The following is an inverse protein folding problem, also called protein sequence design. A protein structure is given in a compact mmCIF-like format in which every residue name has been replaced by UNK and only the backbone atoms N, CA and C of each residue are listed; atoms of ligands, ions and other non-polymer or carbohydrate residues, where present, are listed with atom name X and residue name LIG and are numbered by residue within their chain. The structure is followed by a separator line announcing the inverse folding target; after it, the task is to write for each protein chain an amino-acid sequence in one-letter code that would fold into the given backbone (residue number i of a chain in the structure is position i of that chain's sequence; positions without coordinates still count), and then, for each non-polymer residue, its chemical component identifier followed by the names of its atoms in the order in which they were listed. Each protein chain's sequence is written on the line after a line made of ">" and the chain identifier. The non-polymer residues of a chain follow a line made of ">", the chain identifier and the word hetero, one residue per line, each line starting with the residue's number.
data_IF_677958635913
#
_entry.id   IF_677958635913
#
_cell.length_a   1.000
_cell.length_b   1.000
_cell.length_c   1.000
_cell.angle_alpha   90.00
_cell.angle_beta   90.00
_cell.angle_gamma   90.00
#
_symmetry.space_group_name_H-M   'P 1'
#
loop_
_entity.id
_entity.type
_entity.pdbx_description
1 polymer ?
#
# COMPACT_ATOMS: atom_id res chain seq x y z
N UNK A 1 22.16 51.73 2.81
CA UNK A 1 20.67 52.14 3.88
C UNK A 1 19.90 50.89 3.59
N UNK A 2 20.13 50.06 4.30
CA UNK A 2 18.98 48.76 4.17
C UNK A 2 17.48 49.81 4.68
N UNK A 3 16.64 49.34 3.46
CA UNK A 3 14.85 49.13 4.26
C UNK A 3 14.06 47.70 3.73
N UNK A 4 14.40 46.51 4.27
CA UNK A 4 13.48 45.58 4.46
C UNK A 4 12.36 45.54 4.33
N UNK A 5 11.39 45.35 2.95
CA UNK A 5 9.76 45.07 3.37
C UNK A 5 9.53 43.43 3.01
N UNK A 6 9.69 43.35 4.45
CA UNK A 6 8.77 41.32 4.68
C UNK A 6 7.78 41.79 4.83
N UNK A 7 7.15 41.17 3.24
CA UNK A 7 5.60 40.74 2.88
C UNK A 7 5.54 39.63 3.60
N UNK A 8 4.94 39.67 4.62
CA UNK A 8 3.96 38.91 5.38
C UNK A 8 3.26 38.04 4.65
N UNK A 9 3.16 36.39 4.06
CA UNK A 9 2.87 36.06 3.51
C UNK A 9 1.65 34.85 4.07
N UNK A 10 1.38 35.87 5.13
CA UNK A 10 0.28 34.76 5.63
C UNK A 10 -1.23 35.35 5.42
N UNK A 11 -1.29 35.10 4.08
CA UNK A 11 -2.45 34.68 3.46
C UNK A 11 -3.38 33.94 4.21
N UNK A 12 -3.87 34.13 5.16
CA UNK A 12 -4.62 33.96 6.63
C UNK A 12 -6.13 32.83 5.37
N UNK A 13 -5.96 31.81 6.08
CA UNK A 13 -7.27 30.78 5.22
C UNK A 13 -8.08 30.45 6.89
N UNK A 14 -9.39 31.62 6.38
CA UNK A 14 -9.86 31.56 7.72
C UNK A 14 -10.81 30.25 8.08
N UNK A 15 -10.63 29.82 9.38
CA UNK A 15 -11.52 29.60 10.07
C UNK A 15 -11.68 28.08 9.61
N UNK A 16 -11.16 27.04 9.56
CA UNK A 16 -11.11 25.37 9.82
C UNK A 16 -10.26 25.00 10.17
N UNK A 17 -9.82 24.33 11.18
CA UNK A 17 -8.71 23.40 11.09
C UNK A 17 -8.21 23.09 10.62
N UNK A 18 -7.37 22.92 9.79
CA UNK A 18 -6.95 22.39 8.25
C UNK A 18 -6.22 21.20 9.02
N UNK A 19 -6.58 19.94 9.35
CA UNK A 19 -5.46 19.28 9.86
C UNK A 19 -4.77 18.87 8.33
N UNK A 20 -3.58 18.42 9.27
CA UNK A 20 -2.31 18.04 8.31
C UNK A 20 -2.10 16.50 8.12
N UNK A 21 -1.74 15.94 6.78
CA UNK A 21 -1.60 14.22 6.33
C UNK A 21 -0.26 14.56 6.03
N UNK A 22 0.34 13.36 6.39
CA UNK A 22 1.13 13.20 5.61
C UNK A 22 0.69 11.83 4.58
N UNK A 23 1.79 11.92 3.69
CA UNK A 23 1.45 11.31 2.41
C UNK A 23 2.58 10.09 2.67
N UNK A 24 1.84 8.73 3.03
CA UNK A 24 2.58 7.83 3.02
C UNK A 24 3.15 7.23 1.33
N UNK A 25 2.01 7.02 0.66
CA UNK A 25 1.80 6.45 -0.88
C UNK A 25 0.96 6.85 -1.48
N UNK A 26 1.01 6.91 -3.05
CA UNK A 26 0.86 7.39 -4.14
C UNK A 26 0.89 6.20 -5.32
N UNK A 27 -0.19 5.87 -5.83
CA UNK A 27 -0.53 5.45 -7.20
C UNK A 27 -1.74 5.65 -7.53
N UNK A 28 -1.49 5.49 -9.36
CA UNK A 28 -2.64 5.60 -10.18
C UNK A 28 -3.49 4.32 -10.17
N UNK A 29 -5.00 4.96 -9.86
CA UNK A 29 -6.28 4.40 -10.41
C UNK A 29 -5.96 3.97 -11.64
N UNK A 30 -6.37 4.94 -12.09
CA UNK A 30 -6.78 5.08 -13.26
C UNK A 30 -6.26 6.55 -14.08
N UNK A 31 -7.08 6.81 -15.21
CA UNK A 31 -6.37 7.91 -15.74
C UNK A 31 -7.29 9.32 -15.26
N UNK A 32 -8.10 8.77 -14.73
CA UNK A 32 -9.14 9.98 -13.98
C UNK A 32 -8.67 10.06 -12.72
N UNK A 33 -8.40 9.47 -12.27
CA UNK A 33 -7.93 9.22 -10.15
C UNK A 33 -6.46 9.09 -9.62
N UNK A 34 -6.46 9.38 -8.91
CA UNK A 34 -4.96 9.40 -8.48
C UNK A 34 -5.61 8.77 -6.73
N UNK A 35 -4.72 7.71 -6.54
CA UNK A 35 -5.15 7.03 -5.17
C UNK A 35 -3.79 7.70 -4.05
N UNK A 36 -4.12 8.06 -3.08
CA UNK A 36 -3.66 8.46 -2.09
C UNK A 36 -3.52 7.57 -0.79
N UNK A 37 -2.37 7.40 -0.20
CA UNK A 37 -2.28 6.76 1.33
C UNK A 37 -1.77 7.65 1.90
N UNK A 38 -2.58 8.54 2.95
CA UNK A 38 -2.26 9.48 3.72
C UNK A 38 -2.30 8.91 5.55
N UNK A 39 -1.73 9.82 6.33
CA UNK A 39 -1.72 9.90 7.83
C UNK A 39 -2.08 11.30 8.07
N UNK A 40 -3.00 11.09 9.22
CA UNK A 40 -3.56 12.39 9.70
C UNK A 40 -2.22 12.67 10.97
N UNK A 41 -2.24 13.99 11.13
CA UNK A 41 -1.51 14.44 12.03
C UNK A 41 -1.73 14.38 13.51
N UNK A 42 -2.24 13.20 14.15
CA UNK A 42 -2.99 13.25 15.56
C UNK A 42 -2.17 11.94 16.27
N UNK A 43 -1.70 12.11 17.20
CA UNK A 43 -0.87 11.48 18.42
C UNK A 43 -0.93 10.08 18.01
N UNK A 44 -1.69 9.08 17.47
CA UNK A 44 -1.74 7.64 16.83
C UNK A 44 -1.39 7.73 15.32
N UNK A 45 -1.54 8.64 14.53
CA UNK A 45 -1.50 8.66 13.23
C UNK A 45 -2.41 7.51 12.64
N UNK A 46 -3.89 8.38 12.42
CA UNK A 46 -5.56 7.47 11.48
C UNK A 46 -4.63 7.69 10.09
N UNK A 47 -4.42 6.65 9.75
CA UNK A 47 -4.14 6.47 7.87
C UNK A 47 -5.71 6.47 7.39
N UNK A 48 -5.69 7.01 6.35
CA UNK A 48 -6.35 7.48 5.13
C UNK A 48 -6.38 7.36 3.46
N UNK A 49 -7.35 6.30 3.12
CA UNK A 49 -6.97 6.29 1.91
C UNK A 49 -8.11 6.88 1.08
N UNK A 50 -7.64 7.59 0.14
CA UNK A 50 -8.01 8.70 -1.04
C UNK A 50 -8.09 8.65 -1.81
N UNK A 51 -9.10 8.57 -2.62
CA UNK A 51 -9.59 8.33 -4.02
C UNK A 51 -9.71 10.16 -4.79
N UNK A 52 -8.45 10.63 -5.33
CA UNK A 52 -8.88 12.02 -5.95
C UNK A 52 -9.11 11.92 -7.19
N UNK A 53 -10.18 12.41 -7.72
CA UNK A 53 -10.30 12.37 -9.10
C UNK A 53 -10.14 13.75 -9.30
N UNK A 54 -9.17 13.79 -10.70
CA UNK A 54 -8.29 14.88 -11.49
C UNK A 54 -9.88 16.06 -11.88
N UNK A 55 -10.95 15.70 -12.40
CA UNK A 55 -12.24 16.63 -12.03
C UNK A 55 -12.36 17.48 -11.00
N UNK A 56 -11.59 17.29 -10.05
CA UNK A 56 -11.86 18.00 -9.14
C UNK A 56 -10.93 19.18 -8.72
N UNK A 57 -9.86 18.89 -9.74
CA UNK A 57 -8.28 19.79 -9.68
C UNK A 57 -8.90 21.00 -11.22
N UNK A 58 -9.37 22.14 -10.80
CA UNK A 58 -9.09 23.14 -12.11
C UNK A 58 -8.15 23.67 -12.27
N UNK A 59 -7.98 23.92 -13.82
CA UNK A 59 -6.70 24.48 -13.86
C UNK A 59 -6.23 25.57 -13.53
N UNK A 60 -7.14 26.40 -12.92
CA UNK A 60 -6.66 28.05 -12.12
C UNK A 60 -5.85 27.24 -10.67
N UNK A 61 -5.68 26.00 -10.47
CA UNK A 61 -5.22 25.65 -9.71
C UNK A 61 -3.73 25.35 -9.43
N UNK A 62 -2.99 25.09 -10.21
CA UNK A 62 -1.83 24.66 -10.89
C UNK A 62 -1.40 25.66 -11.18
N UNK A 63 0.17 25.71 -10.67
CA UNK A 63 1.09 26.60 -10.66
C UNK A 63 1.93 26.53 -12.40
N UNK A 64 1.73 27.26 -13.14
CA UNK A 64 2.54 27.30 -14.33
C UNK A 64 4.23 27.46 -14.03
N UNK A 65 4.79 26.52 -14.41
CA UNK A 65 6.42 26.63 -14.12
C UNK A 65 6.68 26.42 -15.59
N UNK A 66 7.78 27.53 -15.54
CA UNK A 66 8.96 27.34 -16.81
C UNK A 66 10.10 26.04 -16.50
N UNK A 67 10.49 25.75 -17.60
CA UNK A 67 11.20 24.26 -17.80
C UNK A 67 12.79 24.65 -16.76
N UNK A 68 13.08 25.95 -16.72
CA UNK A 68 14.50 26.58 -15.88
C UNK A 68 14.23 27.14 -14.59
N UNK A 69 12.63 26.77 -13.95
CA UNK A 69 12.80 27.39 -12.67
C UNK A 69 12.62 26.08 -11.59
N UNK A 70 12.58 26.23 -11.06
CA UNK A 70 12.90 24.90 -9.13
C UNK A 70 11.71 24.68 -9.03
N UNK A 71 11.22 23.25 -8.97
CA UNK A 71 9.60 23.36 -8.15
C UNK A 71 9.83 23.53 -6.72
N UNK A 72 10.93 23.30 -6.00
CA UNK A 72 10.97 23.94 -4.84
C UNK A 72 10.80 25.26 -4.42
N UNK A 73 10.43 26.46 -5.43
CA UNK A 73 10.06 27.60 -5.31
C UNK A 73 8.92 27.81 -5.82
N UNK A 74 8.15 28.73 -5.15
CA UNK A 74 6.55 30.13 -5.71
C UNK A 74 5.55 28.25 -6.08
N UNK A 75 5.49 27.48 -5.49
CA UNK A 75 4.69 26.45 -5.74
C UNK A 75 3.27 26.68 -4.80
N UNK A 76 2.17 27.48 -5.34
CA UNK A 76 0.78 27.23 -4.49
C UNK A 76 0.31 26.29 -3.98
N UNK A 77 0.14 26.68 -2.78
CA UNK A 77 -0.27 25.74 -1.93
C UNK A 77 -1.86 25.57 -1.72
N UNK A 78 -2.48 24.56 -1.63
CA UNK A 78 -4.35 24.67 -2.23
C UNK A 78 -4.91 23.25 -1.18
N UNK A 79 -5.21 23.93 -0.01
CA UNK A 79 -6.35 22.74 0.33
C UNK A 79 -7.48 21.76 -0.89
N UNK A 80 -7.05 20.72 -0.79
CA UNK A 80 -7.79 19.77 -1.87
C UNK A 80 -9.31 19.12 -1.10
N UNK A 81 -8.82 19.19 0.80
CA UNK A 81 -9.75 18.46 1.37
C UNK A 81 -11.27 18.77 0.90
N UNK A 82 -11.68 20.47 1.06
CA UNK A 82 -12.63 20.56 0.72
C UNK A 82 -13.07 20.32 -0.82
N UNK A 83 -12.80 19.89 -1.42
CA UNK A 83 -12.94 19.43 -3.22
C UNK A 83 -12.81 18.14 -2.98
N UNK A 84 -13.10 17.20 -2.23
CA UNK A 84 -12.82 16.01 -2.28
C UNK A 84 -14.24 15.48 -1.81
N UNK A 85 -14.56 14.56 -2.85
CA UNK A 85 -16.69 14.03 -2.08
C UNK A 85 -15.76 13.16 -0.81
N UNK A 86 -17.11 13.23 -0.34
CA UNK A 86 -17.22 12.62 0.79
C UNK A 86 -16.82 10.05 1.12
N UNK A 87 -17.44 10.14 -0.42
CA UNK A 87 -17.41 8.84 -0.45
C UNK A 87 -15.97 8.42 -1.09
N UNK A 88 -14.99 9.44 -1.57
CA UNK A 88 -13.78 9.49 -1.64
C UNK A 88 -12.50 9.25 -1.20
N UNK A 89 -12.89 9.40 0.23
CA UNK A 89 -11.89 8.97 1.27
C UNK A 89 -12.51 8.23 2.77
N UNK A 90 -11.42 7.30 2.82
CA UNK A 90 -11.71 6.39 3.81
C UNK A 90 -10.95 6.50 4.86
N UNK A 91 -11.36 6.07 6.17
CA UNK A 91 -10.17 6.24 7.24
C UNK A 91 -10.03 4.46 7.46
N UNK A 92 -9.01 3.94 7.73
CA UNK A 92 -8.76 2.58 7.73
C UNK A 92 -8.38 2.30 9.57
N UNK A 93 -9.56 2.06 9.98
CA UNK A 93 -9.65 1.47 11.24
C UNK A 93 -9.03 0.45 11.71
N UNK A 94 -8.59 0.02 12.48
CA UNK A 94 -8.12 -0.63 13.33
C UNK A 94 -6.67 -1.10 12.45
N UNK A 95 -5.78 -0.30 11.54
CA UNK A 95 -5.29 -0.37 11.06
C UNK A 95 -3.69 0.66 11.25
N UNK A 96 -2.27 -0.23 11.29
CA UNK A 96 -1.04 0.74 11.15
C UNK A 96 -0.75 0.61 9.76
N UNK A 97 -1.21 1.42 8.55
CA UNK A 97 -0.87 1.42 7.39
C UNK A 97 0.36 2.03 7.07
N UNK A 98 1.05 0.83 5.79
CA UNK A 98 2.87 1.58 5.66
C UNK A 98 2.72 1.84 4.02
N UNK A 99 1.99 0.97 2.90
CA UNK A 99 2.16 1.02 1.53
C UNK A 99 0.66 0.41 0.90
N UNK A 100 0.28 0.77 0.03
CA UNK A 100 -0.23 0.21 -1.18
C UNK A 100 -0.50 -0.02 -3.04
N UNK A 101 -1.12 -0.88 -2.85
CA UNK A 101 -1.00 -0.97 -4.41
C UNK A 101 -2.96 -0.93 -4.62
N UNK A 102 -3.80 -0.68 -6.00
CA UNK A 102 -4.37 -0.41 -6.47
C UNK A 102 -4.31 -0.70 -7.75
N UNK A 103 -6.00 -1.36 -8.00
CA UNK A 103 -6.03 -1.84 -9.62
C UNK A 103 -7.92 -1.31 -10.00
N UNK A 104 -7.03 -0.72 -10.93
CA UNK A 104 -8.60 0.11 -11.71
C UNK A 104 -9.54 -0.73 -12.22
N UNK A 105 -9.13 -1.98 -12.80
CA UNK A 105 -9.85 -3.35 -13.56
C UNK A 105 -10.68 -3.89 -12.38
N UNK A 106 -9.77 -4.06 -11.56
CA UNK A 106 -10.55 -5.09 -10.41
C UNK A 106 -11.18 -4.02 -9.13
N UNK A 107 -11.12 -2.69 -9.64
CA UNK A 107 -11.62 -1.86 -8.51
C UNK A 107 -11.51 -2.24 -6.86
N UNK A 108 -10.04 -2.40 -6.55
CA UNK A 108 -9.42 -3.41 -5.23
C UNK A 108 -8.24 -1.72 -4.77
N UNK A 109 -8.05 -1.73 -3.66
CA UNK A 109 -6.78 -1.26 -2.75
C UNK A 109 -6.36 -2.13 -1.96
N UNK A 110 -5.12 -2.72 -2.29
CA UNK A 110 -4.64 -3.87 -0.92
C UNK A 110 -3.30 -2.94 -0.45
N UNK A 111 -4.06 -2.91 0.77
CA UNK A 111 -2.82 -1.94 1.92
C UNK A 111 -2.05 -2.59 2.40
N UNK A 112 -0.86 -2.69 2.76
CA UNK A 112 0.58 -3.36 3.68
C UNK A 112 0.22 -2.44 5.17
N UNK A 113 0.13 -3.12 6.01
CA UNK A 113 0.32 -3.22 7.52
C UNK A 113 2.13 -2.47 7.67
N UNK A 114 2.40 -1.53 8.61
CA UNK A 114 3.63 -1.34 8.95
C UNK A 114 4.52 -2.49 9.42
N UNK A 115 3.67 -3.65 9.56
CA UNK A 115 4.50 -5.02 10.13
C UNK A 115 5.49 -5.86 8.96
N UNK A 116 4.30 -5.70 7.55
CA UNK A 116 4.55 -5.84 6.41
C UNK A 116 4.50 -7.46 6.29
N UNK A 117 3.61 -8.14 7.12
CA UNK A 117 3.18 -9.37 7.02
C UNK A 117 1.69 -9.86 7.04
N UNK A 118 1.24 -8.76 6.84
CA UNK A 118 -0.31 -8.35 6.88
C UNK A 118 -0.77 -7.39 5.97
N UNK A 119 -1.96 -7.72 5.08
CA UNK A 119 -2.66 -7.21 4.32
C UNK A 119 -4.08 -6.88 4.27
N UNK A 120 -4.31 -6.26 4.00
CA UNK A 120 -6.10 -5.71 4.30
C UNK A 120 -6.03 -5.27 2.29
N UNK A 121 -7.27 -5.92 1.64
CA UNK A 121 -8.03 -5.57 0.97
C UNK A 121 -9.26 -4.62 1.00
N UNK A 122 -9.56 -3.39 0.28
CA UNK A 122 -10.59 -2.63 -0.19
C UNK A 122 -11.14 -3.07 -1.21
N UNK A 123 -12.57 -2.90 -1.48
CA UNK A 123 -13.38 -2.89 -2.52
C UNK A 123 -13.74 -1.46 -2.55
N UNK A 124 -13.60 -0.43 -3.81
CA UNK A 124 -13.21 0.84 -4.03
C UNK A 124 -14.50 0.89 -4.76
N UNK A 125 -15.66 0.16 -5.30
CA UNK A 125 -17.28 0.33 -5.60
C UNK A 125 -18.27 -0.13 -4.94
N UNK A 126 -17.67 -0.51 -3.88
CA UNK A 126 -19.13 -1.18 -2.59
C UNK A 126 -19.02 0.12 -1.59
N UNK A 127 -20.52 0.62 -1.52
CA UNK A 127 -20.59 1.42 -0.14
C UNK A 127 -20.05 0.31 1.13
N UNK A 128 -19.52 0.63 1.68
CA UNK A 128 -18.96 -0.13 3.15
C UNK A 128 -20.56 -0.24 4.40
N UNK A 129 -21.32 -1.57 4.04
CA UNK A 129 -22.01 -1.78 5.23
C UNK A 129 -21.21 -2.05 6.18
N UNK A 130 -20.88 -1.31 7.17
CA UNK A 130 -20.28 -0.97 8.51
C UNK A 130 -20.18 -2.73 9.11
N UNK A 131 -19.10 -3.39 8.71
CA UNK A 131 -19.04 -4.86 9.17
C UNK A 131 -17.84 -4.83 10.12
N UNK A 132 -18.86 -3.93 11.64
CA UNK A 132 -17.61 -4.43 13.24
C UNK A 132 -17.28 -5.89 13.63
N UNK A 133 -16.69 -6.66 12.82
CA UNK A 133 -16.25 -7.91 13.18
C UNK A 133 -15.56 -7.58 14.37
N UNK A 134 -16.38 -7.93 15.97
CA UNK A 134 -15.64 -8.21 17.06
C UNK A 134 -15.19 -9.83 16.87
N UNK A 135 -14.02 -9.76 17.10
CA UNK A 135 -13.54 -11.00 17.85
C UNK A 135 -13.70 -12.30 17.40
N UNK A 136 -12.11 -12.81 16.11
CA UNK A 136 -12.42 -14.32 16.18
C UNK A 136 -11.38 -14.50 17.02
N UNK A 137 -10.83 -15.03 18.15
CA UNK A 137 -9.50 -15.53 18.87
C UNK A 137 -9.39 -16.21 18.44
N UNK A 138 -8.31 -17.00 17.33
CA UNK A 138 -7.91 -18.25 17.16
C UNK A 138 -7.04 -19.07 18.17
N UNK A 139 -6.77 -19.76 19.66
CA UNK A 139 -6.42 -20.27 20.30
C UNK A 139 -6.25 -21.62 19.47
N UNK A 140 -4.68 -21.64 18.93
CA UNK A 140 -4.56 -22.96 18.58
C UNK A 140 -3.08 -22.95 19.57
N UNK A 141 -3.55 -24.42 20.06
CA UNK A 141 -3.15 -25.27 21.02
C UNK A 141 -1.80 -25.95 20.94
N UNK A 142 -0.71 -25.60 21.83
CA UNK A 142 0.67 -26.45 21.91
C UNK A 142 0.92 -27.61 21.75
N UNK A 143 1.43 -28.07 20.91
CA UNK A 143 1.44 -29.57 20.45
C UNK A 143 3.20 -30.09 21.03
N UNK A 144 3.06 -30.60 22.58
CA UNK A 144 4.50 -30.69 22.98
C UNK A 144 4.54 -32.31 22.67
N UNK A 145 5.11 -32.89 21.96
CA UNK A 145 5.24 -34.47 21.79
C UNK A 145 6.50 -34.97 22.03
N UNK A 146 7.38 -35.30 22.98
CA UNK A 146 8.64 -35.45 23.34
C UNK A 146 8.44 -37.04 22.88
N UNK A 147 9.16 -37.29 21.69
CA UNK A 147 9.53 -38.83 21.51
C UNK A 147 10.64 -39.49 21.88
N UNK A 148 11.09 -40.48 22.93
CA UNK A 148 11.84 -40.79 23.17
C UNK A 148 12.81 -41.77 22.51
N UNK A 149 14.35 -41.29 22.38
CA UNK A 149 15.17 -42.87 21.67
C UNK A 149 15.51 -43.75 22.69
N UNK A 150 15.01 -44.75 21.91
CA UNK A 150 15.41 -46.17 22.43
C UNK A 150 16.27 -47.21 21.29
N UNK A 151 17.35 -47.31 21.50
CA UNK A 151 18.23 -48.12 20.53
C UNK A 151 18.33 -49.64 20.69
N UNK A 152 17.93 -50.60 19.75
CA UNK A 152 18.28 -51.99 19.55
C UNK A 152 18.99 -52.29 18.24
N UNK A 153 20.57 -52.65 18.36
CA UNK A 153 21.26 -53.12 17.33
C UNK A 153 20.43 -54.18 16.07
N UNK A 154 20.40 -54.09 14.91
CA UNK A 154 21.41 -55.55 14.80
C UNK A 154 21.82 -55.14 12.93
N UNK A 155 22.99 -55.92 13.14
CA UNK A 155 23.94 -55.57 11.39
C UNK A 155 23.46 -56.70 10.94
N UNK A 156 23.39 -56.01 9.09
CA UNK A 156 24.59 -56.99 8.07
C UNK A 156 24.81 -56.41 7.05
N UNK A 157 25.64 -55.58 6.32
CA UNK A 157 26.16 -55.07 5.06
C UNK A 157 25.90 -56.05 3.62
N UNK A 158 24.91 -55.13 3.10
CA UNK A 158 25.83 -55.48 1.63
C UNK A 158 25.52 -53.87 0.64
N UNK A 159 26.92 -53.32 0.15
CA UNK A 159 27.16 -52.68 -0.82
C UNK A 159 26.61 -53.75 -2.41
N UNK A 160 25.90 -52.82 -3.15
CA UNK A 160 26.09 -53.12 -4.37
C UNK A 160 25.46 -52.31 -5.47
N UNK A 161 26.34 -51.26 -6.21
CA UNK A 161 26.24 -50.74 -7.25
C UNK A 161 25.34 -51.58 -8.05
N UNK A 162 24.52 -50.90 -9.83
CA UNK A 162 24.19 -51.27 -10.61
C UNK A 162 22.93 -50.19 -11.18
N UNK A 163 23.05 -50.25 -12.46
CA UNK A 163 22.97 -48.75 -13.26
C UNK A 163 22.07 -48.25 -14.28
N UNK A 164 22.45 -47.57 -14.92
CA UNK A 164 21.31 -47.02 -16.25
C UNK A 164 21.12 -48.10 -16.63
N UNK A 165 19.45 -48.54 -17.94
CA UNK A 165 19.78 -48.72 -18.97
C UNK A 165 19.49 -47.10 -20.03
N UNK A 166 19.94 -47.08 -20.74
CA UNK A 166 19.46 -46.15 -21.90
C UNK A 166 19.14 -46.89 -23.35
N UNK A 167 17.93 -46.48 -23.74
CA UNK A 167 17.72 -47.34 -24.94
C UNK A 167 17.64 -46.89 -26.29
N UNK A 168 19.28 -46.55 -26.64
CA UNK A 168 19.17 -46.52 -28.38
C UNK A 168 18.44 -47.56 -29.57
N UNK A 169 16.97 -47.21 -30.00
CA UNK A 169 17.36 -47.93 -31.07
C UNK A 169 17.45 -46.86 -32.75
N UNK A 170 18.51 -47.19 -33.19
CA UNK A 170 19.02 -46.82 -34.86
C UNK A 170 18.47 -47.16 -35.91
N UNK A 171 18.27 -46.10 -36.94
CA UNK A 171 18.71 -46.27 -38.36
C UNK A 171 18.08 -47.26 -38.95
N UNK A 172 17.19 -46.93 -40.29
CA UNK A 172 17.58 -46.66 -41.57
C UNK A 172 16.63 -46.66 -42.41
N UNK A 173 16.98 -46.00 -43.63
CA UNK A 173 17.38 -45.81 -44.87
C UNK A 173 17.14 -44.54 -45.34
N UNK A 174 18.12 -43.94 -45.83
CA UNK A 174 18.89 -43.11 -47.33
C UNK A 174 17.97 -42.70 -48.43
N UNK A 175 17.92 -42.03 -48.93
CA UNK A 175 18.26 -41.65 -50.72
C UNK A 175 19.40 -42.08 -51.11
#
# INVERSE_FOLDING_TARGET
>A
MNTNSKLSSDVFCKSNEHKLHLILDISYYDKKVLSLLLVEDIEDGRPVLVQLPFTVLKDTIFTKLSSTENITQNVNKVDVGPLIPKYSYRHLENMQAHSFAVSGTRKTATVLYSSKRRVRIFMLDGEEEDDSDEDEEEEEEADNSNLEVNENENTNNLDTSTPMEEDENKENTSV
#
